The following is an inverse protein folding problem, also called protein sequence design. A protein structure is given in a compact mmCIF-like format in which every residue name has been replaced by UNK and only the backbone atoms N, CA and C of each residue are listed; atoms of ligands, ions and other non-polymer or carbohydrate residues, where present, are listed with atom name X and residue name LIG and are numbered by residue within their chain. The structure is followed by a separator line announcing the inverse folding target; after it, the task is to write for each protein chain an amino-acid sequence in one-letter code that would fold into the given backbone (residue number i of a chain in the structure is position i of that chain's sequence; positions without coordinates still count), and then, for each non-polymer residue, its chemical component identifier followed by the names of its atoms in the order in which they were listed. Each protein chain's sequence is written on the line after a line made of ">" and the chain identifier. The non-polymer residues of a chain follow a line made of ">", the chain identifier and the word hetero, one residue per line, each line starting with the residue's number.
data_IF_134855572091
#
_entry.id   IF_134855572091
#
_cell.length_a   1.000
_cell.length_b   1.000
_cell.length_c   1.000
_cell.angle_alpha   90.00
_cell.angle_beta   90.00
_cell.angle_gamma   90.00
#
_symmetry.space_group_name_H-M   'P 1'
#
loop_
_entity.id
_entity.type
_entity.pdbx_description
1 polymer ?
#
# COMPACT_ATOMS: atom_id res chain seq x y z
N UNK A 1 45.85 9.66 76.32
CA UNK A 1 45.51 10.43 75.16
C UNK A 1 44.81 9.63 73.92
N UNK A 2 43.21 9.75 74.51
CA UNK A 2 42.74 9.05 73.23
C UNK A 2 41.66 10.65 72.74
N UNK A 3 41.88 10.81 71.11
CA UNK A 3 41.05 11.22 70.71
C UNK A 3 40.07 10.56 69.74
N UNK A 4 38.60 11.03 70.52
CA UNK A 4 37.37 10.54 70.20
C UNK A 4 37.55 11.09 68.84
N UNK A 5 37.10 10.38 67.62
CA UNK A 5 36.47 10.73 66.50
C UNK A 5 35.00 10.85 66.38
N UNK A 6 34.41 12.12 66.45
CA UNK A 6 33.43 12.32 65.94
C UNK A 6 33.43 12.34 65.06
N UNK A 7 32.50 10.37 64.36
CA UNK A 7 31.63 10.81 62.94
C UNK A 7 30.70 11.45 62.59
N UNK A 8 30.40 12.52 61.72
CA UNK A 8 29.88 13.30 61.45
C UNK A 8 28.94 12.20 60.55
N UNK A 9 27.47 12.61 61.14
CA UNK A 9 26.35 11.77 60.34
C UNK A 9 25.41 12.74 59.47
N UNK A 10 26.08 12.38 58.12
CA UNK A 10 25.51 13.12 56.99
C UNK A 10 24.28 13.57 57.47
N UNK A 11 23.64 14.73 57.23
CA UNK A 11 22.16 15.09 57.43
C UNK A 11 21.42 14.22 56.04
N UNK A 12 20.42 13.30 56.13
CA UNK A 12 19.41 12.52 55.33
C UNK A 12 18.57 13.44 55.02
N UNK A 13 19.43 13.98 53.96
CA UNK A 13 18.31 15.46 53.10
C UNK A 13 17.27 14.87 52.52
N UNK A 14 16.08 14.39 53.12
CA UNK A 14 14.62 14.38 52.97
C UNK A 14 14.23 15.17 52.63
N UNK A 15 14.38 15.73 51.15
CA UNK A 15 13.76 17.01 50.58
C UNK A 15 12.66 16.50 50.11
N UNK A 16 11.61 16.37 51.08
CA UNK A 16 9.98 15.83 50.10
C UNK A 16 9.48 16.94 48.80
N UNK A 17 9.11 16.20 48.07
CA UNK A 17 8.82 17.13 46.99
C UNK A 17 7.39 18.25 47.49
N UNK A 18 7.42 19.52 47.02
CA UNK A 18 6.83 20.30 47.32
C UNK A 18 5.12 19.98 45.99
N UNK A 19 4.28 20.48 46.59
CA UNK A 19 2.78 20.01 45.77
C UNK A 19 2.62 20.98 44.70
N UNK A 20 3.65 22.24 44.57
CA UNK A 20 3.96 22.71 43.09
C UNK A 20 4.52 21.89 42.08
N UNK A 21 6.06 21.48 42.56
CA UNK A 21 6.86 20.63 42.21
C UNK A 21 5.67 19.19 41.43
N UNK A 22 5.19 18.70 42.36
CA UNK A 22 4.27 17.43 41.98
C UNK A 22 3.27 18.45 40.56
N UNK A 23 2.41 19.22 41.14
CA UNK A 23 1.78 19.74 40.17
C UNK A 23 2.67 20.11 38.66
N UNK A 24 3.61 20.69 38.80
CA UNK A 24 4.46 21.19 37.57
C UNK A 24 4.29 19.50 36.87
N UNK A 25 5.13 18.23 37.53
CA UNK A 25 5.01 17.37 36.63
C UNK A 25 3.81 16.77 36.39
N UNK A 26 3.12 16.75 37.26
CA UNK A 26 1.76 15.94 36.41
C UNK A 26 1.46 17.06 35.07
N UNK A 27 1.35 18.25 34.95
CA UNK A 27 1.55 19.05 34.04
C UNK A 27 2.50 18.61 32.61
N UNK A 28 3.65 18.42 33.00
CA UNK A 28 4.52 18.36 31.83
C UNK A 28 4.06 16.83 31.27
N UNK A 29 3.72 15.24 32.39
CA UNK A 29 3.36 14.31 32.30
C UNK A 29 2.15 14.34 30.84
N UNK A 30 1.45 14.85 31.55
CA UNK A 30 0.23 15.37 30.68
C UNK A 30 0.21 15.96 28.98
N UNK A 31 0.69 16.79 29.03
CA UNK A 31 1.31 17.25 27.96
C UNK A 31 2.27 16.19 26.83
N UNK A 32 3.55 15.44 27.55
CA UNK A 32 3.92 14.17 26.76
C UNK A 32 2.66 13.49 26.60
N UNK A 33 1.89 12.71 27.58
CA UNK A 33 1.15 11.53 27.16
C UNK A 33 0.05 11.87 25.49
N UNK A 34 -0.29 13.31 25.67
CA UNK A 34 -1.44 14.01 24.72
C UNK A 34 -0.11 13.82 23.18
N UNK A 35 0.91 14.43 23.22
CA UNK A 35 1.55 14.91 22.42
C UNK A 35 2.28 13.26 21.49
N UNK A 36 2.36 12.34 22.61
CA UNK A 36 2.92 11.05 22.06
C UNK A 36 1.84 10.24 21.38
N UNK A 37 0.24 10.36 22.38
CA UNK A 37 -0.74 9.46 21.73
C UNK A 37 -0.62 10.00 20.25
N UNK A 38 -1.20 11.32 20.13
CA UNK A 38 -1.28 12.29 18.78
C UNK A 38 -0.38 11.13 17.80
N UNK A 39 1.03 11.33 17.94
CA UNK A 39 2.20 10.96 17.18
C UNK A 39 2.25 9.16 16.88
N UNK A 40 1.88 8.95 17.91
CA UNK A 40 1.57 7.02 17.37
C UNK A 40 0.51 6.79 16.79
N UNK A 41 -1.10 7.43 16.64
CA UNK A 41 -2.33 7.39 16.29
C UNK A 41 -1.88 8.20 15.20
N UNK A 42 -1.01 9.02 14.81
CA UNK A 42 -1.10 9.11 13.35
C UNK A 42 0.13 8.30 13.10
N UNK A 43 1.09 7.72 13.15
CA UNK A 43 1.95 6.54 12.41
C UNK A 43 1.19 5.60 12.34
N UNK A 44 0.68 5.01 13.14
CA UNK A 44 -0.39 3.20 13.04
C UNK A 44 -1.26 3.86 11.87
N UNK A 45 -2.00 4.44 11.67
CA UNK A 45 -2.85 4.79 10.35
C UNK A 45 -2.38 5.13 9.39
N UNK A 46 -0.88 5.67 9.72
CA UNK A 46 -0.15 6.19 7.70
C UNK A 46 0.49 4.55 7.77
N UNK A 47 1.00 3.85 8.76
CA UNK A 47 1.28 2.59 7.97
C UNK A 47 0.71 1.48 8.05
N UNK A 48 -1.19 1.57 8.19
CA UNK A 48 -1.87 0.48 7.81
C UNK A 48 -2.30 1.20 6.41
N UNK A 49 -2.38 2.33 6.61
CA UNK A 49 -2.96 2.66 5.13
C UNK A 49 -1.94 2.32 3.86
N UNK A 50 -0.67 2.62 4.59
CA UNK A 50 0.39 1.98 3.44
C UNK A 50 0.25 0.60 3.16
N UNK A 51 0.17 -0.14 4.63
CA UNK A 51 0.06 -1.48 4.10
C UNK A 51 -1.41 -2.22 2.99
N UNK A 52 -2.12 -1.51 2.94
CA UNK A 52 -3.63 -1.87 2.31
C UNK A 52 -2.93 -1.74 1.24
N UNK A 53 -2.76 -0.38 0.92
CA UNK A 53 -1.90 0.30 -0.44
C UNK A 53 -0.92 -0.85 -1.30
N UNK A 54 0.00 -1.18 -0.13
CA UNK A 54 1.12 -2.11 -0.80
C UNK A 54 0.33 -3.91 -0.82
N UNK A 55 -0.43 -4.12 -0.84
CA UNK A 55 -1.78 -5.11 -1.16
C UNK A 55 -2.31 -4.89 -2.12
N UNK A 56 -2.65 -3.66 -2.38
CA UNK A 56 -3.76 -3.59 -3.92
C UNK A 56 -2.75 -3.10 -4.68
N UNK A 57 -1.34 -2.95 -4.67
CA UNK A 57 -0.27 -3.11 -5.36
C UNK A 57 0.28 -4.66 -6.13
N UNK A 58 0.35 -5.42 -5.03
CA UNK A 58 0.86 -6.75 -5.41
C UNK A 58 -0.23 -7.37 -5.65
N UNK A 59 -1.90 -7.51 -5.60
CA UNK A 59 -2.97 -7.84 -6.11
C UNK A 59 -2.65 -6.92 -7.37
N UNK A 60 -2.74 -6.22 -8.04
CA UNK A 60 -2.85 -5.58 -9.38
C UNK A 60 -1.47 -6.36 -10.26
N UNK A 61 -0.03 -6.44 -9.92
CA UNK A 61 0.95 -7.14 -10.29
C UNK A 61 0.21 -9.17 -10.23
N UNK A 62 0.05 -9.55 -9.60
CA UNK A 62 -0.62 -10.30 -9.57
C UNK A 62 -1.52 -10.67 -10.70
N UNK A 63 -2.47 -9.87 -10.71
CA UNK A 63 -3.37 -9.67 -11.77
C UNK A 63 -2.86 -9.19 -13.27
N UNK A 64 -1.75 -8.51 -13.62
CA UNK A 64 -1.14 -8.57 -14.25
C UNK A 64 -0.83 -9.48 -15.17
N UNK A 65 0.64 -9.92 -14.29
CA UNK A 65 0.77 -11.67 -14.99
C UNK A 65 -0.02 -12.57 -14.74
N UNK A 66 -1.38 -12.91 -14.43
CA UNK A 66 -2.40 -13.63 -14.81
C UNK A 66 -2.67 -13.36 -15.93
N UNK A 67 -2.99 -12.74 -16.45
CA UNK A 67 -3.96 -11.85 -17.79
C UNK A 67 -2.40 -12.04 -18.84
N UNK A 68 -1.50 -11.68 -18.62
CA UNK A 68 0.21 -12.10 -19.70
C UNK A 68 0.18 -13.63 -19.35
N UNK A 69 0.11 -14.42 -18.60
CA UNK A 69 -0.22 -16.05 -18.62
C UNK A 69 -1.40 -16.21 -19.89
N UNK A 70 -2.51 -16.00 -19.46
CA UNK A 70 -3.26 -15.87 -20.52
C UNK A 70 -3.26 -15.62 -21.90
N UNK A 71 -2.71 -14.14 -22.37
CA UNK A 71 -1.99 -14.39 -23.49
C UNK A 71 -1.38 -14.63 -24.19
N UNK A 72 -0.19 -15.52 -23.36
CA UNK A 72 0.74 -16.53 -23.85
C UNK A 72 0.50 -18.03 -23.83
N UNK A 73 -0.59 -17.91 -23.88
CA UNK A 73 -1.26 -19.51 -23.12
C UNK A 73 -2.22 -19.95 -24.39
N UNK A 74 -2.83 -18.69 -25.17
CA UNK A 74 -3.67 -18.78 -26.54
C UNK A 74 -3.02 -18.97 -27.26
N UNK A 75 -3.77 -20.10 -28.00
CA UNK A 75 -3.18 -20.77 -29.06
C UNK A 75 -3.09 -19.33 -30.68
N UNK A 76 -3.98 -18.42 -30.68
CA UNK A 76 -3.97 -17.17 -31.82
C UNK A 76 -4.27 -16.22 -31.18
N UNK A 77 -4.86 -15.09 -31.74
CA UNK A 77 -5.60 -13.82 -31.50
C UNK A 77 -6.45 -13.66 -30.97
N UNK A 78 -7.08 -14.42 -31.24
CA UNK A 78 -8.69 -14.69 -31.16
C UNK A 78 -8.89 -14.60 -29.86
N UNK A 79 -8.35 -16.18 -29.78
CA UNK A 79 -8.23 -16.73 -28.50
C UNK A 79 -7.90 -16.29 -27.26
N UNK A 80 -6.49 -15.50 -27.47
CA UNK A 80 -6.39 -14.12 -25.95
C UNK A 80 -7.37 -13.21 -26.14
N UNK A 81 -7.76 -12.46 -27.35
CA UNK A 81 -8.71 -11.66 -26.99
C UNK A 81 -10.34 -11.89 -26.38
N UNK A 82 -10.40 -13.06 -26.67
CA UNK A 82 -11.77 -13.95 -26.01
C UNK A 82 -11.03 -14.01 -24.35
N UNK A 83 -10.27 -14.88 -24.24
CA UNK A 83 -9.81 -14.92 -22.99
C UNK A 83 -10.01 -13.67 -21.82
N UNK A 84 -9.46 -12.91 -22.55
CA UNK A 84 -9.42 -11.28 -22.17
C UNK A 84 -10.19 -10.33 -22.03
N UNK A 85 -11.24 -10.93 -22.49
CA UNK A 85 -13.16 -10.26 -22.49
C UNK A 85 -13.75 -11.33 -21.51
N UNK A 86 -13.28 -12.52 -21.14
CA UNK A 86 -14.34 -12.91 -19.65
C UNK A 86 -14.28 -12.54 -18.64
N UNK A 87 -15.68 -11.86 -18.55
CA UNK A 87 -16.18 -11.74 -16.90
C UNK A 87 -15.58 -12.40 -16.03
N UNK A 88 -15.18 -13.83 -16.16
CA UNK A 88 -14.89 -14.97 -15.03
C UNK A 88 -13.78 -13.92 -14.25
N UNK A 89 -12.87 -13.31 -15.59
CA UNK A 89 -12.09 -12.69 -15.00
C UNK A 89 -11.40 -11.51 -14.72
N UNK A 90 -12.90 -10.84 -14.43
CA UNK A 90 -12.73 -9.15 -13.93
C UNK A 90 -12.81 -8.42 -15.16
N UNK A 91 -12.87 -8.71 -16.19
CA UNK A 91 -13.19 -7.80 -17.15
C UNK A 91 -13.84 -6.61 -16.67
N UNK A 92 -14.03 -5.40 -17.70
CA UNK A 92 -14.67 -4.66 -17.69
C UNK A 92 -14.54 -3.62 -18.50
N UNK A 93 -15.55 -3.08 -19.06
CA UNK A 93 -15.19 -2.03 -20.43
C UNK A 93 -15.25 -0.67 -19.41
N UNK A 94 -14.25 0.10 -19.87
CA UNK A 94 -13.70 1.45 -18.91
C UNK A 94 -14.92 2.44 -19.61
N UNK A 95 -15.77 2.11 -20.69
CA UNK A 95 -16.40 3.05 -21.36
C UNK A 95 -17.86 2.94 -20.72
N UNK A 96 -17.77 1.75 -20.38
CA UNK A 96 -19.44 1.18 -19.88
C UNK A 96 -18.63 0.74 -18.07
N UNK A 97 -18.18 1.74 -17.34
CA UNK A 97 -17.63 1.76 -15.71
C UNK A 97 -19.06 1.64 -14.91
N UNK A 98 -19.52 0.71 -14.47
CA UNK A 98 -20.58 0.50 -13.26
C UNK A 98 -20.57 1.29 -12.66
N UNK A 99 -21.95 2.13 -12.42
CA UNK A 99 -21.63 3.17 -11.06
C UNK A 99 -21.18 2.92 -9.77
N UNK A 100 -21.86 1.23 -9.59
CA UNK A 100 -21.13 0.54 -8.54
C UNK A 100 -20.01 -0.17 -9.13
N UNK A 101 -18.75 -0.36 -9.05
CA UNK A 101 -17.76 -1.11 -8.41
C UNK A 101 -17.82 -2.32 -7.64
N UNK A 102 -18.00 -3.28 -7.73
CA UNK A 102 -18.55 -4.83 -6.97
C UNK A 102 -17.35 -5.47 -6.76
N UNK A 103 -16.67 -5.41 -7.67
CA UNK A 103 -15.63 -6.26 -7.44
C UNK A 103 -14.21 -5.78 -7.12
N UNK A 104 -13.47 -5.84 -5.87
CA UNK A 104 -11.57 -4.93 -5.31
C UNK A 104 -10.99 -5.14 -6.22
N UNK A 105 -10.75 -5.96 -7.84
CA UNK A 105 -10.09 -5.55 -8.69
C UNK A 105 -10.74 -6.11 -9.80
N UNK A 106 -10.56 -5.22 -11.11
CA UNK A 106 -10.90 -5.15 -12.29
C UNK A 106 -10.00 -4.89 -13.41
N UNK A 107 -10.22 -5.06 -14.45
CA UNK A 107 -9.10 -4.81 -15.26
C UNK A 107 -9.79 -4.13 -16.68
N UNK A 108 -9.35 -3.50 -17.29
CA UNK A 108 -9.78 -3.47 -19.24
C UNK A 108 -8.67 -3.17 -19.76
N UNK A 109 -8.75 -3.85 -21.44
CA UNK A 109 -7.88 -3.68 -22.25
C UNK A 109 -8.39 -2.96 -23.51
N UNK A 110 -6.86 -2.25 -24.33
CA UNK A 110 -7.16 -1.81 -25.43
C UNK A 110 -6.16 -3.15 -26.38
N UNK A 111 -6.02 -3.23 -27.79
CA UNK A 111 -5.75 -4.10 -28.68
C UNK A 111 -5.05 -2.74 -29.33
N UNK A 112 -3.71 -3.18 -29.69
CA UNK A 112 -2.47 -2.66 -30.01
C UNK A 112 -2.65 -2.81 -31.16
N UNK A 113 -1.91 -2.56 -32.74
CA UNK A 113 -1.63 -3.16 -33.79
C UNK A 113 -0.24 -2.56 -34.02
N UNK A 114 1.07 -3.04 -34.47
CA UNK A 114 1.66 -2.22 -35.21
C UNK A 114 2.62 -1.22 -34.28
N UNK A 115 3.06 -1.29 -32.58
CA UNK A 115 3.48 -0.69 -31.91
C UNK A 115 5.45 -0.77 -32.10
N UNK A 116 6.01 0.09 -32.30
CA UNK A 116 7.67 -0.14 -32.72
C UNK A 116 7.84 -0.19 -31.03
N UNK A 117 8.21 -1.45 -31.07
CA UNK A 117 9.80 -1.61 -29.95
C UNK A 117 11.07 -2.20 -30.31
N UNK A 118 11.60 -0.92 -29.89
CA UNK A 118 13.59 -1.56 -30.02
C UNK A 118 13.43 -1.43 -31.98
N UNK A 119 12.83 -1.13 -32.89
CA UNK A 119 12.64 -0.82 -34.00
C UNK A 119 12.03 -2.20 -34.90
N UNK A 120 11.47 -3.21 -34.01
CA UNK A 120 10.46 -4.00 -34.29
C UNK A 120 8.89 -3.91 -34.10
N UNK A 121 7.87 -4.08 -35.06
CA UNK A 121 6.38 -4.24 -35.42
C UNK A 121 5.83 -4.89 -34.48
N UNK A 122 5.39 -5.03 -33.23
CA UNK A 122 5.03 -5.92 -32.67
C UNK A 122 3.05 -5.90 -32.36
N UNK A 123 2.45 -6.42 -32.10
CA UNK A 123 0.96 -6.63 -32.07
C UNK A 123 1.18 -6.97 -30.57
N UNK A 124 -0.07 -6.56 -29.34
CA UNK A 124 -0.51 -6.52 -28.08
C UNK A 124 -1.83 -6.30 -27.67
N UNK A 125 -1.67 -5.80 -26.38
CA UNK A 125 -2.79 -5.45 -25.71
C UNK A 125 -2.08 -4.05 -24.74
N UNK A 126 -2.51 -3.08 -24.71
CA UNK A 126 -2.72 -2.44 -23.14
C UNK A 126 -3.42 -2.52 -22.70
N UNK A 127 -3.11 -3.10 -21.26
CA UNK A 127 -3.97 -3.53 -20.25
C UNK A 127 -3.82 -2.99 -18.95
N UNK A 128 -4.87 -2.06 -18.47
CA UNK A 128 -5.46 -1.34 -17.34
C UNK A 128 -5.90 -2.32 -16.02
N UNK A 129 -5.40 -2.44 -15.09
CA UNK A 129 -5.60 -3.26 -13.91
C UNK A 129 -5.71 -2.00 -12.86
N UNK A 130 -7.38 -2.11 -12.22
CA UNK A 130 -7.48 -1.09 -11.38
C UNK A 130 -7.77 -1.62 -10.24
N UNK A 131 -7.05 -1.69 -8.93
CA UNK A 131 -7.62 -2.25 -7.56
C UNK A 131 -8.27 -1.70 -6.60
N UNK A 132 -9.17 -1.78 -5.91
CA UNK A 132 -9.71 -0.76 -5.27
C UNK A 132 -9.19 -0.94 -3.46
N UNK A 133 -9.28 -0.35 -2.90
CA UNK A 133 -8.69 -0.65 -1.42
C UNK A 133 -9.50 0.63 -0.35
N UNK A 134 -9.60 -0.62 1.17
CA UNK A 134 -10.28 0.76 1.80
C UNK A 134 -11.76 1.22 1.73
N UNK A 135 -12.72 0.19 1.36
CA UNK A 135 -14.36 0.11 0.82
C UNK A 135 -14.42 1.39 -0.19
N UNK A 136 -13.48 0.99 -1.68
CA UNK A 136 -13.62 1.41 -2.99
C UNK A 136 -13.41 2.87 -2.59
N UNK A 137 -12.60 3.56 -1.39
CA UNK A 137 -12.72 5.04 -1.66
C UNK A 137 -11.43 5.11 -2.21
N UNK A 138 -10.50 4.40 -2.40
CA UNK A 138 -8.91 4.45 -2.62
C UNK A 138 -8.65 3.02 -3.92
N UNK A 139 -8.03 3.93 -4.96
CA UNK A 139 -7.34 2.48 -5.99
C UNK A 139 -5.91 2.65 -6.12
N UNK A 140 -5.72 2.05 -6.67
CA UNK A 140 -4.12 1.89 -7.42
C UNK A 140 -4.48 0.99 -9.09
N UNK A 141 -3.86 1.64 -10.05
CA UNK A 141 -3.56 2.08 -11.30
C UNK A 141 -2.63 1.12 -11.67
N UNK A 142 -2.71 0.32 -12.93
CA UNK A 142 -1.20 -1.08 -13.17
C UNK A 142 -1.82 -0.68 -14.74
N UNK A 143 -0.91 0.02 -15.54
CA UNK A 143 -0.49 -0.03 -17.06
C UNK A 143 0.02 -0.75 -17.35
N UNK A 144 -0.02 -2.10 -17.94
CA UNK A 144 1.55 -2.86 -18.35
C UNK A 144 0.39 -3.22 -20.35
N UNK A 145 2.36 -3.48 -20.78
CA UNK A 145 1.36 -3.83 -22.25
C UNK A 145 1.88 -5.36 -22.48
N UNK A 146 0.86 -5.98 -22.82
CA UNK A 146 0.94 -7.83 -22.89
C UNK A 146 1.25 -7.57 -25.05
N UNK A 147 2.19 -8.68 -24.55
CA UNK A 147 2.90 -9.10 -26.15
C UNK A 147 1.92 -10.29 -26.44
N UNK A 148 1.28 -10.14 -27.85
CA UNK A 148 0.55 -11.00 -28.40
C UNK A 148 1.35 -12.43 -28.14
N UNK A 149 2.66 -12.45 -29.41
CA UNK A 149 3.63 -13.42 -29.30
C UNK A 149 4.94 -13.25 -29.09
N UNK A 150 5.61 -13.81 -27.92
CA UNK A 150 7.20 -13.62 -28.13
C UNK A 150 8.29 -13.96 -29.15
N UNK A 151 7.66 -14.43 -29.89
CA UNK A 151 8.27 -15.01 -31.20
C UNK A 151 8.63 -13.52 -31.90
N UNK A 152 7.60 -12.37 -32.30
CA UNK A 152 7.78 -10.97 -32.34
C UNK A 152 9.13 -9.99 -32.02
N UNK A 153 9.99 -10.82 -30.90
CA UNK A 153 11.03 -9.82 -30.37
C UNK A 153 12.60 -10.66 -30.63
#
# INVERSE_FOLDING_TARGET
>A
MGKTIKRLSKPNSNKGMTLVEVLVSIMILTILVVAFTNLIGWNFFSIFSMGEKSKAIAKAVEKTDQLNALVWNADDAEAAEAALQDPANGWVDFNDLPEEVTEDCVYSFTKVTDREIDGTLVDGYDVTVVVFYHDFKFHVKLDSFILQSPEQI
#
